data_IF_477226907106
#
_entry.id   IF_477226907106
#
_cell.length_a   1.000
_cell.length_b   1.000
_cell.length_c   1.000
_cell.angle_alpha   90.00
_cell.angle_beta   90.00
_cell.angle_gamma   90.00
#
_symmetry.space_group_name_H-M   'P 1'
#
loop_
_entity.id
_entity.type
_entity.pdbx_description
1 polymer ?
#
# COMPACT_ATOMS: atom_id res chain seq x y z
N UNK A 1 31.47 -3.59 -25.48
CA UNK A 1 30.72 -4.71 -25.84
C UNK A 1 30.99 -5.38 -24.25
N UNK A 2 30.39 -4.79 -22.89
CA UNK A 2 30.64 -5.81 -21.82
C UNK A 2 29.35 -6.70 -21.38
N UNK A 3 29.64 -8.04 -21.33
CA UNK A 3 28.97 -9.03 -21.30
C UNK A 3 28.14 -8.56 -19.77
N UNK A 4 27.00 -9.14 -19.59
CA UNK A 4 26.26 -8.63 -18.22
C UNK A 4 26.47 -10.17 -17.75
N UNK A 5 26.53 -10.27 -16.69
CA UNK A 5 26.64 -11.50 -15.33
C UNK A 5 25.42 -11.78 -15.13
N UNK A 6 25.23 -13.66 -15.77
CA UNK A 6 23.72 -14.03 -15.61
C UNK A 6 23.69 -14.22 -14.25
N UNK A 7 24.68 -14.20 -13.12
CA UNK A 7 24.08 -14.44 -11.52
C UNK A 7 23.69 -13.34 -10.87
N UNK A 8 23.23 -12.09 -10.98
CA UNK A 8 22.61 -10.76 -10.12
C UNK A 8 21.85 -11.72 -9.98
N UNK A 9 21.46 -12.43 -8.85
CA UNK A 9 20.29 -12.46 -8.03
C UNK A 9 19.10 -11.40 -8.18
N UNK A 10 18.53 -11.34 -8.18
CA UNK A 10 17.30 -10.03 -7.66
C UNK A 10 17.18 -10.12 -6.40
N UNK A 11 17.85 -9.08 -5.69
CA UNK A 11 18.10 -8.58 -3.99
C UNK A 11 16.13 -9.09 -3.64
N UNK A 12 16.68 -9.59 -2.75
CA UNK A 12 15.64 -10.02 -1.90
C UNK A 12 14.08 -9.63 -1.50
N UNK A 13 13.01 -10.61 -2.22
CA UNK A 13 11.53 -10.70 -2.01
C UNK A 13 11.43 -11.19 -0.71
N UNK A 14 11.37 -9.73 0.02
CA UNK A 14 11.03 -10.88 1.09
C UNK A 14 8.96 -10.64 1.28
N UNK A 15 8.96 -11.93 1.38
CA UNK A 15 7.25 -12.65 1.78
C UNK A 15 7.38 -12.80 2.73
N UNK A 16 6.28 -12.10 3.24
CA UNK A 16 6.02 -12.92 4.72
C UNK A 16 4.65 -12.99 4.62
N UNK A 17 4.67 -14.54 4.95
CA UNK A 17 3.63 -15.01 5.12
C UNK A 17 3.57 -15.27 6.12
N UNK A 18 2.73 -14.78 7.01
CA UNK A 18 2.13 -15.41 8.25
C UNK A 18 1.62 -16.84 7.80
N UNK A 19 1.14 -17.44 8.84
CA UNK A 19 1.11 -19.18 8.54
C UNK A 19 -0.11 -19.10 8.64
N UNK A 20 -1.38 -18.48 7.98
CA UNK A 20 -2.48 -19.13 7.48
C UNK A 20 -2.33 -19.36 6.13
N UNK A 21 -2.64 -20.60 5.81
CA UNK A 21 -2.76 -21.28 4.25
C UNK A 21 -3.89 -20.48 4.19
N UNK A 22 -3.55 -20.04 3.08
CA UNK A 22 -4.49 -19.23 1.92
C UNK A 22 -5.40 -20.20 1.47
N UNK A 23 -6.78 -20.49 1.65
CA UNK A 23 -7.67 -21.51 1.27
C UNK A 23 -8.39 -21.23 -0.14
N UNK A 24 -7.49 -21.73 -1.24
CA UNK A 24 -7.82 -21.66 -2.28
C UNK A 24 -9.29 -21.54 -3.02
N UNK A 25 -10.50 -22.05 -2.48
CA UNK A 25 -11.58 -22.71 -3.03
C UNK A 25 -12.69 -21.75 -2.94
N UNK A 26 -12.05 -21.02 -1.63
CA UNK A 26 -13.42 -19.58 -1.17
C UNK A 26 -12.77 -18.42 -1.86
N UNK A 27 -11.48 -18.64 -2.48
CA UNK A 27 -10.65 -17.15 -2.59
C UNK A 27 -11.14 -16.62 -4.46
N UNK A 28 -11.65 -17.30 -4.94
CA UNK A 28 -11.99 -16.66 -6.80
C UNK A 28 -13.49 -16.03 -6.24
N UNK A 29 -14.13 -15.59 -5.24
CA UNK A 29 -14.98 -14.97 -5.31
C UNK A 29 -15.05 -13.78 -4.94
N UNK A 30 -13.93 -13.74 -3.86
CA UNK A 30 -13.60 -12.78 -3.41
C UNK A 30 -11.80 -12.66 -3.64
N UNK A 31 -10.99 -11.39 -3.71
CA UNK A 31 -9.75 -10.96 -4.13
C UNK A 31 -9.76 -9.90 -3.52
N UNK A 32 -9.20 -9.30 -2.61
CA UNK A 32 -8.71 -8.14 -2.15
C UNK A 32 -7.51 -7.52 -1.81
N UNK A 33 -6.83 -6.93 -3.13
CA UNK A 33 -5.53 -6.67 -2.65
C UNK A 33 -5.71 -4.72 -2.49
N UNK A 34 -4.87 -4.72 -1.99
CA UNK A 34 -4.25 -3.06 -1.38
C UNK A 34 -2.41 -2.54 -2.20
N UNK A 35 -2.46 -1.62 -2.57
CA UNK A 35 -0.71 -0.86 -2.80
C UNK A 35 -0.84 0.21 -1.57
N UNK A 36 0.27 0.01 -0.93
CA UNK A 36 0.62 1.19 0.24
C UNK A 36 1.83 1.75 -0.43
N UNK A 37 2.49 2.92 -0.43
CA UNK A 37 3.58 3.36 -0.26
C UNK A 37 3.56 4.61 -0.60
N UNK A 38 4.82 5.53 0.09
CA UNK A 38 4.87 7.08 -0.25
C UNK A 38 4.76 7.72 -1.65
N UNK A 39 3.99 9.07 -1.49
CA UNK A 39 3.85 9.53 -3.21
C UNK A 39 5.16 9.79 -4.38
N UNK A 40 4.15 9.74 -5.59
CA UNK A 40 5.06 9.63 -6.78
C UNK A 40 6.18 8.39 -7.09
N UNK A 41 6.03 7.06 -6.01
CA UNK A 41 6.53 6.07 -6.02
C UNK A 41 5.57 4.89 -7.38
N UNK A 42 4.47 5.47 -7.83
CA UNK A 42 3.69 5.10 -8.81
C UNK A 42 3.03 3.66 -8.47
N UNK A 43 2.26 3.87 -7.11
CA UNK A 43 0.97 3.04 -6.70
C UNK A 43 0.03 2.43 -7.53
N UNK A 44 -0.51 4.02 -7.95
CA UNK A 44 -1.93 4.18 -9.04
C UNK A 44 -1.38 3.05 -10.27
N UNK A 45 -0.28 3.49 -10.87
CA UNK A 45 -0.35 2.55 -11.68
C UNK A 45 -0.15 1.51 -11.77
N UNK A 46 0.79 1.07 -10.48
CA UNK A 46 0.58 -0.54 -10.29
C UNK A 46 -0.97 -1.04 -9.68
N UNK A 47 -1.95 -0.30 -9.50
CA UNK A 47 -2.88 -0.70 -9.08
C UNK A 47 -3.83 -0.72 -10.52
N UNK A 48 -3.53 0.12 -11.21
CA UNK A 48 -4.36 0.31 -12.62
C UNK A 48 -3.80 -0.89 -13.12
N UNK A 49 -2.89 -1.32 -13.48
CA UNK A 49 -2.24 -2.59 -13.99
C UNK A 49 -2.47 -4.06 -13.40
N UNK A 50 -2.46 -4.01 -11.87
CA UNK A 50 -2.90 -5.13 -11.43
C UNK A 50 -4.73 -5.67 -12.26
N UNK A 51 -5.32 -4.34 -11.67
CA UNK A 51 -6.65 -4.20 -12.34
C UNK A 51 -7.21 -4.91 -13.62
N UNK A 52 -6.37 -4.19 -14.93
CA UNK A 52 -6.41 -4.42 -15.97
C UNK A 52 -6.00 -6.27 -16.63
N UNK A 53 -5.11 -6.75 -15.19
CA UNK A 53 -4.53 -8.06 -15.57
C UNK A 53 -5.69 -9.33 -14.81
N UNK A 54 -6.56 -8.91 -13.72
CA UNK A 54 -7.15 -9.96 -13.05
C UNK A 54 -8.65 -9.62 -13.02
N UNK A 55 -8.96 -10.13 -13.94
CA UNK A 55 -10.56 -10.36 -14.21
C UNK A 55 -11.72 -10.27 -13.28
N UNK A 56 -12.45 -9.25 -13.46
CA UNK A 56 -13.58 -8.63 -12.25
C UNK A 56 -13.65 -7.81 -10.91
N UNK A 57 -12.01 -7.44 -11.39
CA UNK A 57 -11.36 -6.45 -10.13
C UNK A 57 -11.94 -5.15 -10.14
N UNK A 58 -12.80 -4.27 -9.85
CA UNK A 58 -12.26 -2.55 -9.27
C UNK A 58 -11.31 -2.19 -8.87
N UNK A 59 -10.61 -0.89 -9.68
CA UNK A 59 -9.90 -0.13 -8.57
C UNK A 59 -10.95 0.92 -7.60
N UNK A 60 -10.66 1.11 -6.29
CA UNK A 60 -10.90 1.92 -5.62
C UNK A 60 -10.01 2.84 -4.99
N UNK A 61 -10.44 4.05 -5.37
CA UNK A 61 -9.81 5.45 -5.62
C UNK A 61 -8.80 5.77 -4.25
N UNK A 62 -8.19 6.18 -4.41
CA UNK A 62 -7.07 7.18 -3.28
C UNK A 62 -7.97 7.85 -2.58
N UNK A 63 -8.64 7.77 -0.90
CA UNK A 63 -9.01 8.51 -0.11
C UNK A 63 -9.16 9.87 -0.24
N UNK A 64 -7.91 10.44 -0.93
CA UNK A 64 -7.97 11.80 -1.35
C UNK A 64 -9.27 12.35 -2.29
N UNK A 65 -9.41 11.54 -3.58
CA UNK A 65 -9.66 11.69 -4.39
C UNK A 65 -11.70 11.14 -4.17
N UNK A 66 -11.64 10.23 -3.10
CA UNK A 66 -12.98 9.88 -2.96
C UNK A 66 -13.49 11.18 -1.60
N UNK A 67 -12.80 11.33 -0.96
CA UNK A 67 -13.50 12.79 0.04
C UNK A 67 -13.05 14.18 -0.73
N UNK A 68 -12.68 14.41 -1.43
CA UNK A 68 -12.99 15.39 -2.82
C UNK A 68 -14.30 15.40 -3.80
N UNK A 69 -14.58 14.02 -4.20
CA UNK A 69 -15.30 14.04 -4.77
C UNK A 69 -17.20 14.18 -3.68
N UNK A 70 -17.00 13.98 -2.15
CA UNK A 70 -17.63 14.18 -1.35
C UNK A 70 -17.99 15.57 -0.93
N UNK A 71 -17.16 16.52 -1.73
CA UNK A 71 -16.65 17.96 -0.81
C UNK A 71 -16.00 18.12 0.35
N UNK A 72 -15.14 17.36 0.36
CA UNK A 72 -14.14 18.19 1.40
C UNK A 72 -13.17 18.84 0.64
N UNK A 73 -12.91 19.94 1.39
CA UNK A 73 -11.55 20.56 0.71
C UNK A 73 -10.75 20.76 1.93
N UNK A 74 -9.46 20.35 0.48
CA UNK A 74 -7.56 19.97 1.59
C UNK A 74 -7.67 21.17 1.43
N UNK A 75 -6.66 21.66 2.35
CA UNK A 75 -5.34 22.39 2.51
C UNK A 75 -4.50 22.17 1.09
N UNK A 76 -3.09 23.14 0.91
CA UNK A 76 -2.02 22.53 0.21
C UNK A 76 -0.70 23.30 1.42
N UNK A 77 0.38 22.25 1.84
CA UNK A 77 0.48 21.13 2.17
C UNK A 77 -0.66 20.57 2.92
N UNK A 78 -1.62 19.49 2.88
CA UNK A 78 -2.13 18.62 3.50
C UNK A 78 -2.26 18.70 4.94
N UNK A 79 -2.68 18.75 5.78
CA UNK A 79 -2.94 19.10 7.09
C UNK A 79 -2.65 17.65 7.85
N UNK A 80 -2.59 18.31 9.31
CA UNK A 80 -2.99 16.55 10.15
C UNK A 80 -4.23 16.41 10.30
N UNK A 81 -5.09 17.32 10.10
CA UNK A 81 -6.40 17.02 10.07
C UNK A 81 -6.52 16.17 8.60
N UNK A 82 -6.52 16.89 7.91
CA UNK A 82 -6.55 16.33 6.34
C UNK A 82 -6.06 14.83 6.17
N UNK A 83 -4.84 14.45 6.61
CA UNK A 83 -4.29 13.30 6.80
C UNK A 83 -5.09 12.04 7.65
N UNK A 84 -5.73 12.52 9.05
CA UNK A 84 -6.63 12.00 9.28
C UNK A 84 -7.64 11.42 8.77
N UNK A 85 -8.72 12.86 7.91
CA UNK A 85 -9.88 12.25 7.33
C UNK A 85 -9.57 11.41 6.25
N UNK A 86 -8.26 10.83 5.78
CA UNK A 86 -8.25 10.53 4.58
C UNK A 86 -7.84 8.99 5.00
N UNK A 87 -7.28 8.94 6.17
CA UNK A 87 -7.29 7.89 7.53
C UNK A 87 -8.45 7.13 7.74
N UNK A 88 -9.42 8.07 8.16
CA UNK A 88 -10.81 7.53 8.36
C UNK A 88 -11.35 7.05 7.76
N UNK A 89 -11.11 7.55 6.11
CA UNK A 89 -12.10 7.47 4.64
C UNK A 89 -11.60 5.88 4.36
N UNK A 90 -10.23 5.65 4.28
CA UNK A 90 -9.37 4.36 3.91
C UNK A 90 -9.93 3.62 5.01
N UNK A 91 -9.97 3.64 6.17
CA UNK A 91 -10.73 2.42 7.50
C UNK A 91 -12.02 2.51 6.59
N UNK A 92 -12.39 3.11 6.18
CA UNK A 92 -14.42 3.04 6.03
C UNK A 92 -14.39 2.01 4.66
N UNK A 93 -13.46 2.39 3.76
CA UNK A 93 -13.54 1.64 1.97
C UNK A 93 -12.39 0.22 2.31
N UNK A 94 -11.90 -0.18 2.64
CA UNK A 94 -11.53 -1.52 3.39
C UNK A 94 -12.58 -2.26 4.11
N UNK A 95 -12.98 -1.69 5.35
CA UNK A 95 -14.49 -2.30 5.72
C UNK A 95 -15.75 -2.54 4.73
N UNK A 96 -15.71 -2.03 3.49
CA UNK A 96 -16.99 -1.53 2.65
C UNK A 96 -16.86 -3.14 2.14
N UNK A 97 -18.10 -4.19 2.26
CA UNK A 97 -18.53 -5.04 1.82
C UNK A 97 -18.88 -5.08 0.19
N UNK A 98 -19.15 -4.11 -0.21
CA UNK A 98 -19.68 -4.06 -1.67
C UNK A 98 -18.64 -4.28 -3.15
N UNK A 99 -17.21 -4.40 -2.61
CA UNK A 99 -16.08 -4.71 -3.64
C UNK A 99 -15.56 -5.98 -3.21
N UNK A 100 -16.01 -7.37 -3.58
CA UNK A 100 -15.28 -8.56 -3.47
C UNK A 100 -14.40 -8.83 -3.93
N UNK A 101 -13.97 -8.26 -5.37
CA UNK A 101 -12.95 -8.05 -6.00
C UNK A 101 -12.42 -6.37 -6.26
N UNK A 102 -11.46 -6.25 -5.76
CA UNK A 102 -10.61 -4.95 -5.65
C UNK A 102 -9.40 -4.68 -5.17
N UNK A 103 -8.64 -3.68 -5.99
CA UNK A 103 -7.22 -3.06 -6.17
C UNK A 103 -7.34 -1.82 -5.53
N UNK A 104 -7.00 -1.42 -4.15
CA UNK A 104 -7.10 -0.13 -3.29
C UNK A 104 -5.71 0.63 -3.74
N UNK A 105 -6.18 1.57 -3.85
CA UNK A 105 -4.67 2.83 -4.17
C UNK A 105 -5.15 3.48 -2.68
N UNK A 106 -3.69 3.09 -1.91
CA UNK A 106 -3.47 3.31 -0.10
C UNK A 106 -4.42 2.64 0.79
N UNK A 107 -4.18 2.58 1.94
CA UNK A 107 -4.71 1.82 3.00
C UNK A 107 -4.23 2.58 3.96
N UNK A 108 -5.18 2.40 4.89
CA UNK A 108 -4.84 3.28 6.18
C UNK A 108 -3.41 3.42 7.04
N UNK A 109 -2.38 2.51 6.49
CA UNK A 109 -1.12 2.51 7.02
C UNK A 109 -0.42 3.71 6.38
N UNK A 110 -0.71 3.69 5.27
CA UNK A 110 -0.02 5.18 4.52
C UNK A 110 -0.07 6.48 5.25
N UNK A 111 -1.29 6.87 5.76
CA UNK A 111 -1.46 7.99 6.55
C UNK A 111 -1.56 8.30 7.69
N UNK A 112 -0.94 6.79 8.35
CA UNK A 112 -0.36 6.62 9.34
C UNK A 112 0.74 7.01 9.08
N UNK A 113 1.46 6.45 8.36
CA UNK A 113 2.86 6.82 7.94
C UNK A 113 3.04 8.59 7.94
N UNK A 114 2.08 9.17 6.75
CA UNK A 114 2.26 10.24 6.94
C UNK A 114 2.25 11.33 7.99
N UNK A 115 1.34 10.71 9.08
CA UNK A 115 1.08 11.51 10.34
C UNK A 115 2.52 11.05 11.32
N UNK A 116 2.82 10.03 11.16
CA UNK A 116 4.36 9.88 11.95
C UNK A 116 5.66 10.91 11.49
N UNK A 117 5.35 10.67 10.65
CA UNK A 117 6.63 11.49 9.32
C UNK A 117 6.09 13.12 10.02
N UNK A 118 5.01 13.51 10.87
CA UNK A 118 4.74 14.39 10.81
C UNK A 118 5.27 14.79 12.78
N UNK A 119 5.32 13.76 13.01
CA UNK A 119 5.64 13.68 14.51
C UNK A 119 4.28 13.14 15.53
N UNK A 120 3.56 12.60 14.85
CA UNK A 120 2.36 12.11 15.82
C UNK A 120 2.78 10.95 16.04
N UNK A 121 2.01 10.56 17.71
CA UNK A 121 2.12 9.12 17.33
C UNK A 121 1.32 7.95 16.71
N UNK A 122 1.41 7.09 15.58
CA UNK A 122 0.33 6.31 15.17
C UNK A 122 -0.60 5.45 15.62
N UNK A 123 0.20 5.11 17.05
CA UNK A 123 -0.68 4.13 18.23
C UNK A 123 -2.27 5.05 18.62
N UNK A 124 -2.00 6.39 18.93
CA UNK A 124 -3.04 7.32 19.08
C UNK A 124 -4.20 7.99 17.68
N UNK A 125 -3.79 7.55 16.77
CA UNK A 125 -4.37 8.01 15.74
C UNK A 125 -5.58 7.68 15.05
N UNK A 126 -5.48 6.19 15.49
CA UNK A 126 -6.73 5.31 14.98
C UNK A 126 -6.79 4.39 16.20
N UNK A 127 -8.66 3.92 16.43
CA UNK A 127 -8.54 2.57 17.26
C UNK A 127 -8.15 1.51 16.55
N UNK A 128 -7.49 0.64 17.45
CA UNK A 128 -6.17 -0.60 16.71
C UNK A 128 -7.44 -1.76 16.40
N UNK A 129 -8.58 -1.93 16.91
CA UNK A 129 -9.58 -2.93 16.59
C UNK A 129 -10.29 -2.54 15.44
N UNK A 130 -10.26 -1.40 15.29
CA UNK A 130 -11.33 -1.08 14.00
C UNK A 130 -10.20 -1.05 12.73
N UNK A 131 -9.19 -0.93 12.72
CA UNK A 131 -7.73 -0.93 12.25
C UNK A 131 -7.67 -2.30 11.37
N UNK A 132 -7.40 -3.11 12.67
CA UNK A 132 -7.34 -4.42 12.03
C UNK A 132 -8.61 -5.18 11.63
N UNK A 133 -9.81 -5.13 11.58
CA UNK A 133 -10.77 -5.59 11.20
C UNK A 133 -10.67 -4.63 9.80
N UNK A 134 -9.82 -3.73 9.33
CA UNK A 134 -9.98 -3.37 8.18
C UNK A 134 -9.20 -4.32 7.26
N UNK A 135 -7.72 -4.40 7.86
CA UNK A 135 -6.57 -5.50 7.26
C UNK A 135 -6.84 -6.70 7.12
N UNK A 136 -8.10 -7.02 7.94
CA UNK A 136 -8.62 -8.45 8.18
C UNK A 136 -9.01 -9.08 6.60
N UNK A 137 -9.26 -7.63 5.79
CA UNK A 137 -10.24 -7.70 4.68
C UNK A 137 -9.39 -8.05 3.37
N UNK A 138 -8.01 -7.96 3.59
CA UNK A 138 -7.30 -8.07 2.54
C UNK A 138 -6.71 -9.45 2.89
N UNK A 139 -6.29 -9.88 1.10
CA UNK A 139 -5.63 -10.96 0.46
C UNK A 139 -4.39 -11.09 0.30
N UNK A 140 -3.86 -9.52 0.09
CA UNK A 140 -2.43 -9.41 0.12
C UNK A 140 -2.73 -7.64 0.24
N UNK A 141 -1.57 -7.22 1.09
CA UNK A 141 -0.91 -6.21 1.14
C UNK A 141 0.37 -5.87 -0.15
N UNK A 142 0.62 -4.90 -0.67
CA UNK A 142 1.75 -4.22 -1.50
C UNK A 142 2.02 -3.19 -0.49
N UNK A 143 3.53 -3.26 -0.76
CA UNK A 143 4.17 -2.28 -0.43
C UNK A 143 4.80 -1.82 -1.55
N UNK A 144 5.15 -0.29 -1.98
CA UNK A 144 5.86 0.31 -3.00
C UNK A 144 7.00 0.54 -2.41
N UNK A 145 7.92 0.34 -2.36
CA UNK A 145 9.22 0.59 -1.52
C UNK A 145 10.52 1.59 -2.43
N UNK A 146 10.77 2.91 -1.97
CA UNK A 146 11.89 3.65 -2.71
C UNK A 146 13.11 2.99 -1.86
N UNK A 147 13.84 2.57 -3.45
CA UNK A 147 15.48 2.32 -3.23
C UNK A 147 16.07 3.52 -3.53
N UNK A 148 17.53 3.03 -3.12
CA UNK A 148 18.31 4.55 -3.48
C UNK A 148 18.31 4.42 -5.20
N UNK A 149 18.32 3.60 -5.97
CA UNK A 149 18.37 3.48 -7.52
C UNK A 149 16.55 3.86 -7.72
N UNK A 150 15.70 3.46 -7.33
CA UNK A 150 14.83 3.96 -7.59
C UNK A 150 14.10 5.92 -7.51
N UNK A 151 14.76 6.34 -6.37
CA UNK A 151 14.70 7.38 -5.98
C UNK A 151 15.55 8.82 -6.94
N UNK A 152 16.65 8.27 -7.46
CA UNK A 152 17.34 8.92 -8.58
C UNK A 152 16.28 8.91 -9.89
N UNK A 153 15.85 8.17 -10.33
CA UNK A 153 14.20 8.34 -11.47
C UNK A 153 13.03 8.97 -11.02
N UNK A 154 12.65 8.88 -9.68
CA UNK A 154 11.74 9.58 -9.27
C UNK A 154 11.17 10.78 -9.96
N UNK A 155 10.08 11.36 -10.03
CA UNK A 155 10.13 12.75 -10.32
C UNK A 155 10.24 13.47 -9.10
N UNK A 156 10.86 14.50 -9.05
CA UNK A 156 11.13 15.52 -8.20
C UNK A 156 9.75 16.08 -6.77
N UNK A 157 10.12 15.64 -5.69
CA UNK A 157 8.81 15.61 -4.84
C UNK A 157 8.53 17.27 -4.68
N UNK A 158 7.70 17.27 -4.27
CA UNK A 158 6.80 19.24 -4.35
C UNK A 158 7.57 19.69 -2.68
N UNK A 159 7.65 18.23 -1.75
CA UNK A 159 7.92 18.88 -0.36
C UNK A 159 9.16 17.77 -0.19
N UNK A 160 10.50 18.30 -0.39
CA UNK A 160 11.61 17.90 -0.13
C UNK A 160 11.90 17.24 1.53
N UNK A 161 12.42 16.12 1.17
CA UNK A 161 12.40 15.47 2.80
C UNK A 161 11.32 14.48 2.82
N UNK A 162 10.27 14.90 2.74
CA UNK A 162 8.80 14.12 3.26
C UNK A 162 8.72 12.99 2.76
N UNK A 163 9.10 12.62 1.77
CA UNK A 163 8.87 11.11 1.04
C UNK A 163 9.47 10.21 1.66
N UNK A 164 11.21 11.09 1.49
CA UNK A 164 12.23 9.74 2.55
C UNK A 164 11.20 9.76 4.00
N UNK A 165 11.12 10.77 4.36
CA UNK A 165 10.04 10.48 6.23
C UNK A 165 9.13 9.30 5.88
N UNK A 166 8.31 10.02 4.94
CA UNK A 166 7.20 8.67 4.86
C UNK A 166 7.73 7.18 4.30
N UNK A 167 8.40 7.02 3.60
CA UNK A 167 9.13 5.96 3.28
C UNK A 167 9.29 5.18 4.88
N UNK A 168 10.46 5.62 5.31
CA UNK A 168 11.03 5.39 6.62
C UNK A 168 9.66 4.72 7.58
N UNK A 169 8.74 5.77 8.05
CA UNK A 169 7.74 5.50 8.72
C UNK A 169 6.87 4.60 8.45
N UNK A 170 6.74 4.27 6.91
CA UNK A 170 5.69 3.16 6.50
C UNK A 170 6.58 2.18 6.97
N UNK A 171 8.02 1.80 6.34
CA UNK A 171 8.30 0.62 6.56
C UNK A 171 8.64 0.13 7.85
N UNK A 172 9.01 1.96 8.86
CA UNK A 172 8.76 0.95 10.58
C UNK A 172 7.39 0.57 11.14
N UNK A 173 6.36 1.16 10.59
CA UNK A 173 5.02 1.00 10.84
C UNK A 173 4.76 -1.29 9.97
N UNK A 174 5.50 -1.11 8.81
CA UNK A 174 4.79 -2.78 8.51
C UNK A 174 5.84 -3.41 9.73
N UNK A 175 6.91 -3.29 9.89
CA UNK A 175 7.82 -4.09 10.96
C UNK A 175 7.26 -4.22 12.07
N UNK A 176 7.11 -3.00 12.83
CA UNK A 176 6.81 -2.99 14.12
C UNK A 176 5.54 -3.09 14.80
N UNK A 177 4.52 -3.18 13.67
CA UNK A 177 2.73 -3.37 13.43
C UNK A 177 2.81 -3.11 15.26
N UNK A 178 2.84 -1.16 15.77
CA UNK A 178 2.32 -0.34 16.49
C UNK A 178 0.78 -0.75 17.18
N UNK A 179 -0.18 -1.11 16.28
CA UNK A 179 -1.57 -1.34 16.26
C UNK A 179 -1.89 -2.62 16.63
N UNK A 180 -1.07 -3.89 16.06
CA UNK A 180 -1.14 -5.61 16.40
C UNK A 180 -2.15 -5.44 15.03
N UNK A 181 -2.13 -4.66 14.02
CA UNK A 181 -3.44 -4.76 13.38
C UNK A 181 -2.86 -5.52 12.09
N UNK A 182 -1.95 -5.66 11.22
CA UNK A 182 -1.82 -6.26 10.05
C UNK A 182 -0.93 -7.31 10.01
N UNK A 183 -0.43 -7.63 11.40
CA UNK A 183 0.44 -9.05 11.45
C UNK A 183 0.23 -10.15 10.46
N UNK A 184 -1.00 -10.42 10.42
CA UNK A 184 -2.07 -11.61 10.09
C UNK A 184 -1.58 -11.68 8.60
N UNK A 185 -1.63 -10.34 7.47
CA UNK A 185 -2.35 -9.46 6.56
C UNK A 185 -0.84 -10.16 5.78
N UNK A 186 -1.17 -11.01 4.55
CA UNK A 186 0.02 -10.94 3.60
C UNK A 186 0.75 -10.25 3.22
N UNK A 187 1.92 -9.33 3.19
CA UNK A 187 2.63 -8.74 3.05
C UNK A 187 3.70 -8.69 1.93
N UNK A 188 3.55 -7.98 0.79
CA UNK A 188 4.86 -8.25 -0.41
C UNK A 188 5.23 -6.81 -0.60
N UNK A 189 6.94 -6.71 -0.84
CA UNK A 189 7.51 -5.65 -0.62
C UNK A 189 8.26 -5.80 -2.11
N UNK A 190 7.84 -4.50 -2.87
CA UNK A 190 8.12 -4.54 -4.59
C UNK A 190 8.46 -3.40 -4.57
N UNK A 191 10.31 -2.98 -5.14
CA UNK A 191 10.65 -1.95 -5.77
C UNK A 191 10.54 -2.27 -7.15
N UNK A 192 11.78 -1.14 -8.17
CA UNK A 192 11.95 -1.06 -9.17
C UNK A 192 10.72 -1.07 -10.41
N UNK A 193 11.00 -1.40 -11.93
CA UNK A 193 10.13 -1.07 -12.85
C UNK A 193 8.64 -1.34 -12.40
N UNK A 194 7.89 -1.10 -13.27
CA UNK A 194 6.63 -1.31 -12.75
C UNK A 194 6.18 -3.03 -13.81
N UNK A 195 7.03 -3.15 -14.72
CA UNK A 195 6.45 -4.72 -15.16
C UNK A 195 7.35 -5.82 -14.64
N UNK A 196 8.33 -5.22 -13.99
CA UNK A 196 8.99 -6.00 -12.93
C UNK A 196 7.73 -6.32 -11.56
N UNK A 197 7.20 -5.37 -11.11
CA UNK A 197 6.54 -5.67 -9.95
C UNK A 197 5.29 -5.76 -10.09
N UNK A 198 4.53 -5.95 -11.01
CA UNK A 198 3.71 -6.53 -11.65
C UNK A 198 3.57 -7.96 -11.79
N UNK A 199 4.92 -8.01 -12.38
CA UNK A 199 4.95 -9.89 -13.43
C UNK A 199 4.82 -10.20 -11.43
N UNK A 200 6.37 -9.96 -10.24
CA UNK A 200 6.15 -10.83 -9.62
C UNK A 200 4.75 -10.56 -8.65
N UNK A 201 3.69 -9.81 -8.46
CA UNK A 201 3.14 -9.56 -7.99
C UNK A 201 1.63 -10.45 -8.16
N UNK A 202 1.35 -10.87 -9.52
CA UNK A 202 0.62 -11.64 -10.35
C UNK A 202 1.35 -13.05 -10.17
N UNK A 203 2.82 -13.48 -9.91
CA UNK A 203 3.14 -14.72 -9.44
C UNK A 203 2.49 -15.61 -8.23
N UNK A 204 2.60 -14.20 -7.29
CA UNK A 204 2.77 -14.15 -5.80
C UNK A 204 1.00 -14.83 -5.55
N UNK A 205 -0.07 -13.79 -6.51
CA UNK A 205 -1.05 -14.01 -6.52
C UNK A 205 -2.07 -15.48 -7.11
N UNK A 206 -1.15 -16.21 -7.44
CA UNK A 206 -1.54 -17.41 -8.53
C UNK A 206 -0.79 -18.43 -8.20
N UNK A 207 0.12 -18.55 -6.92
CA UNK A 207 0.68 -19.09 -6.63
C UNK A 207 -0.12 -19.59 -5.07
#
# INVERSE_FOLDING_TARGET
>A
MLARDPRAQPESLTVRASGAAYDRREGRERMRIAVSGTHGIGKTTLAEALCARLPGHVMVDEPYYLLEDQGYEFGFPPSSEDYRAMLACSVRSLRSPSTPRAVFDRTPLDYLAYLAAHGADPSEQADASTVRLAFATLDLLIIAVITPESERVLPAAELPGLRSRVNDALLELVYDDPLDAWKDTPVLELSGPLDDRLATALDVLES
#
